data_IF_013559096379
#
_entry.id   IF_013559096379
#
_cell.length_a   1.000
_cell.length_b   1.000
_cell.length_c   1.000
_cell.angle_alpha   90.00
_cell.angle_beta   90.00
_cell.angle_gamma   90.00
#
_symmetry.space_group_name_H-M   'P 1'
#
loop_
_entity.id
_entity.type
_entity.pdbx_description
1 polymer ?
#
# COMPACT_ATOMS: atom_id res chain seq x y z
N UNK A 1 2.77 -24.40 2.58
CA UNK A 1 2.22 -22.94 2.27
C UNK A 1 3.12 -22.88 1.02
N UNK A 2 1.85 -22.65 0.43
CA UNK A 2 2.02 -22.14 -1.59
C UNK A 2 2.31 -20.86 -1.72
N UNK A 3 2.08 -19.98 -1.15
CA UNK A 3 3.30 -18.95 -1.34
C UNK A 3 3.75 -17.88 -0.35
N UNK A 4 4.55 -16.84 -0.37
CA UNK A 4 4.38 -16.01 0.67
C UNK A 4 3.98 -14.23 0.42
N UNK A 5 3.58 -13.97 1.33
CA UNK A 5 3.71 -12.05 1.11
C UNK A 5 4.67 -11.38 1.70
N UNK A 6 5.94 -10.56 0.77
CA UNK A 6 6.38 -10.13 1.23
C UNK A 6 6.62 -8.35 0.84
N UNK A 7 7.26 -7.73 1.63
CA UNK A 7 7.22 -6.34 1.34
C UNK A 7 7.80 -6.21 -0.17
N UNK A 8 7.63 -5.07 -1.01
CA UNK A 8 8.28 -5.16 -2.28
C UNK A 8 9.40 -4.30 -2.08
N UNK A 9 9.35 -3.19 -1.14
CA UNK A 9 10.37 -2.20 -1.07
C UNK A 9 10.66 -2.45 1.09
N UNK A 10 11.66 -2.64 1.55
CA UNK A 10 11.91 -2.61 2.85
C UNK A 10 10.66 -1.77 4.18
N UNK A 11 9.67 -1.93 4.47
CA UNK A 11 8.82 -1.02 4.87
C UNK A 11 9.63 0.07 5.77
N UNK A 12 10.39 0.12 6.02
CA UNK A 12 11.14 1.40 7.06
C UNK A 12 11.60 2.00 6.06
N UNK A 13 12.28 2.10 5.05
CA UNK A 13 13.12 2.63 4.12
C UNK A 13 12.28 4.05 3.21
N UNK A 14 11.81 4.89 3.99
CA UNK A 14 11.05 6.17 3.70
C UNK A 14 12.64 6.64 2.27
N UNK A 15 11.63 7.05 1.47
CA UNK A 15 12.01 7.49 -0.23
C UNK A 15 11.74 8.80 0.27
N UNK A 16 12.24 9.44 -0.82
CA UNK A 16 12.10 11.14 -1.14
C UNK A 16 12.38 11.03 -2.52
N UNK A 17 11.21 12.20 -3.37
CA UNK A 17 11.12 11.90 -4.97
C UNK A 17 11.14 13.15 -5.10
N UNK A 18 10.75 13.92 -4.20
CA UNK A 18 10.33 15.46 -4.57
C UNK A 18 11.52 16.75 -4.43
N UNK A 19 11.93 16.71 -3.21
CA UNK A 19 13.06 17.55 -2.93
C UNK A 19 14.22 17.41 -2.32
N UNK A 20 15.13 17.78 -2.03
CA UNK A 20 15.90 17.91 -1.02
C UNK A 20 17.21 17.02 -1.39
N UNK A 21 18.14 16.86 -0.51
CA UNK A 21 19.39 16.02 -0.92
C UNK A 21 19.25 14.56 -0.75
N UNK A 22 17.99 13.85 0.26
CA UNK A 22 17.38 12.67 0.18
C UNK A 22 16.82 12.14 -0.94
N UNK A 23 16.65 12.88 -1.67
CA UNK A 23 16.18 12.61 -3.43
C UNK A 23 17.47 12.11 -4.31
N UNK A 24 18.39 12.32 -3.45
CA UNK A 24 19.65 12.03 -4.32
C UNK A 24 20.42 10.98 -3.91
N UNK A 25 19.63 10.21 -3.14
CA UNK A 25 20.45 9.27 -2.09
C UNK A 25 20.72 7.79 -3.12
N UNK A 26 21.98 7.55 -3.25
CA UNK A 26 22.94 6.60 -3.86
C UNK A 26 22.13 5.49 -3.51
N UNK A 27 22.32 4.18 -4.09
CA UNK A 27 22.21 2.51 -4.12
C UNK A 27 20.72 2.31 -4.57
N UNK A 28 20.27 1.36 -4.56
CA UNK A 28 19.40 1.05 -5.25
C UNK A 28 17.98 0.80 -3.90
N UNK A 29 16.55 0.87 -4.30
CA UNK A 29 15.85 1.47 -3.28
C UNK A 29 15.16 -0.02 -2.67
N UNK A 30 15.48 -1.48 -3.23
CA UNK A 30 15.03 -2.31 -2.90
C UNK A 30 16.07 -3.59 -3.29
N UNK A 31 15.91 -4.81 -3.15
CA UNK A 31 16.48 -6.45 -3.31
C UNK A 31 16.56 -6.61 -4.87
N UNK A 32 17.76 -7.06 -5.42
CA UNK A 32 17.88 -7.06 -6.35
C UNK A 32 16.44 -8.31 -7.07
N UNK A 33 16.05 -8.45 -8.25
CA UNK A 33 15.15 -9.51 -9.16
C UNK A 33 16.07 -11.06 -8.77
N UNK A 34 17.40 -10.79 -9.07
CA UNK A 34 18.33 -11.81 -9.02
C UNK A 34 18.18 -13.06 -8.19
N UNK A 35 17.61 -12.75 -6.87
CA UNK A 35 17.40 -13.12 -6.02
C UNK A 35 16.80 -14.56 -6.04
N UNK A 36 15.99 -14.56 -7.02
CA UNK A 36 14.48 -15.59 -7.18
C UNK A 36 14.80 -15.82 -8.92
N UNK A 37 14.63 -17.07 -9.02
CA UNK A 37 14.54 -17.29 -10.46
C UNK A 37 12.69 -16.29 -10.85
N UNK A 38 12.89 -16.45 -12.06
CA UNK A 38 11.20 -15.83 -12.94
C UNK A 38 10.29 -16.56 -12.61
N UNK A 39 10.27 -17.97 -12.13
CA UNK A 39 9.34 -18.42 -12.13
C UNK A 39 8.41 -18.43 -10.35
N UNK A 40 9.74 -18.00 -9.82
CA UNK A 40 9.47 -18.21 -7.87
C UNK A 40 8.58 -17.03 -8.14
N UNK A 41 9.30 -15.86 -8.54
CA UNK A 41 8.94 -14.39 -8.88
C UNK A 41 7.01 -14.46 -9.05
N UNK A 42 7.01 -15.17 -10.04
CA UNK A 42 5.65 -15.15 -11.32
C UNK A 42 4.39 -16.31 -10.78
N UNK A 43 5.04 -17.13 -9.45
CA UNK A 43 4.29 -18.02 -8.83
C UNK A 43 4.05 -18.45 -7.29
N UNK A 44 5.17 -17.46 -6.53
CA UNK A 44 5.31 -18.07 -5.29
C UNK A 44 5.01 -16.56 -4.23
N UNK A 45 5.15 -15.81 -5.22
CA UNK A 45 5.55 -14.47 -4.02
C UNK A 45 4.20 -13.37 -4.68
N UNK A 46 3.68 -12.87 -3.31
CA UNK A 46 2.63 -12.05 -3.46
C UNK A 46 3.27 -10.79 -2.71
N UNK A 47 2.94 -9.46 -3.93
CA UNK A 47 4.34 -8.09 -3.74
C UNK A 47 3.10 -7.30 -2.38
N UNK A 48 3.68 -6.66 -1.09
CA UNK A 48 3.20 -5.99 -0.28
C UNK A 48 3.60 -4.66 -0.60
N UNK A 49 2.89 -4.10 -0.88
CA UNK A 49 2.84 -2.62 -0.87
C UNK A 49 2.95 -1.37 0.37
N UNK A 50 4.22 -0.74 0.67
CA UNK A 50 4.28 -0.18 1.71
C UNK A 50 2.83 0.94 2.13
N UNK A 51 2.73 0.50 3.58
CA UNK A 51 1.31 1.31 4.14
C UNK A 51 1.78 2.66 4.78
N UNK A 52 2.48 2.97 5.03
CA UNK A 52 2.93 4.71 5.50
C UNK A 52 2.60 5.38 3.95
N UNK A 53 3.06 5.33 3.19
CA UNK A 53 2.60 5.65 1.27
C UNK A 53 1.39 5.88 1.27
N UNK A 54 0.79 4.53 1.29
CA UNK A 54 -0.94 4.69 0.93
C UNK A 54 -1.56 5.69 2.09
N UNK A 55 -1.66 5.92 3.28
CA UNK A 55 -2.04 6.78 4.20
C UNK A 55 -1.83 8.18 3.83
N UNK A 56 -0.39 8.29 3.27
CA UNK A 56 -0.17 9.57 3.19
C UNK A 56 -0.81 10.18 1.84
N UNK A 57 -1.30 9.25 1.10
CA UNK A 57 -2.11 9.61 -0.61
C UNK A 57 -3.11 11.01 0.04
N UNK A 58 -3.48 10.80 0.66
CA UNK A 58 -4.85 12.04 1.41
C UNK A 58 -4.32 12.76 2.23
N UNK A 59 -3.35 12.80 2.76
CA UNK A 59 -2.55 13.63 3.32
C UNK A 59 -2.92 15.48 3.04
N UNK A 60 -3.03 16.35 4.03
CA UNK A 60 -3.71 17.46 3.51
C UNK A 60 -1.75 18.23 3.16
N UNK A 61 -0.71 17.75 3.30
CA UNK A 61 0.49 18.91 2.48
C UNK A 61 0.75 17.83 1.30
N UNK A 62 0.41 18.33 0.30
CA UNK A 62 0.96 18.55 -1.30
C UNK A 62 2.33 17.43 -1.44
N UNK A 63 3.29 17.99 -0.64
CA UNK A 63 4.68 17.31 -1.08
C UNK A 63 4.85 16.36 -0.80
N UNK A 64 3.90 15.79 0.94
CA UNK A 64 4.21 13.96 0.86
C UNK A 64 3.02 13.50 0.38
N UNK A 65 1.95 14.07 -0.30
CA UNK A 65 1.07 13.34 -0.98
C UNK A 65 1.51 12.84 -2.16
N UNK A 66 2.61 13.98 -3.00
CA UNK A 66 3.33 13.47 -4.13
C UNK A 66 3.89 13.17 -3.65
N UNK A 67 5.36 12.68 -2.83
CA UNK A 67 6.32 11.91 -2.27
C UNK A 67 5.81 10.41 -2.56
N UNK A 68 4.59 10.32 -1.66
CA UNK A 68 3.91 9.20 -1.63
C UNK A 68 2.93 8.24 -2.78
N UNK A 69 2.65 9.38 -4.04
CA UNK A 69 2.41 8.72 -5.03
C UNK A 69 3.69 8.33 -6.01
N UNK A 70 4.35 8.60 -6.10
CA UNK A 70 6.01 8.41 -6.80
C UNK A 70 6.43 7.27 -6.25
N UNK A 71 6.23 7.27 -4.56
CA UNK A 71 6.66 5.86 -4.61
C UNK A 71 5.79 4.57 -4.38
N UNK A 72 4.38 4.62 -4.73
CA UNK A 72 3.83 3.78 -4.76
C UNK A 72 3.93 3.39 -6.13
N UNK A 73 4.33 4.15 -7.14
CA UNK A 73 4.17 4.21 -8.78
C UNK A 73 5.58 3.45 -8.78
N UNK A 74 6.92 3.62 -7.98
CA UNK A 74 8.02 2.61 -8.12
C UNK A 74 7.73 1.61 -7.80
N UNK A 75 7.19 1.35 -6.89
CA UNK A 75 6.71 -0.33 -5.79
C UNK A 75 5.76 -1.01 -6.98
N UNK A 76 4.42 -0.46 -7.74
CA UNK A 76 3.78 -0.83 -8.87
C UNK A 76 4.33 -1.52 -9.90
N UNK A 77 5.48 -0.40 -10.48
CA UNK A 77 6.01 -0.87 -11.55
C UNK A 77 7.39 -1.91 -11.13
N UNK A 78 7.64 -1.78 -10.57
CA UNK A 78 8.63 -3.05 -9.71
C UNK A 78 7.95 -4.10 -9.33
N UNK A 79 6.52 -4.26 -8.99
CA UNK A 79 5.92 -5.33 -8.76
C UNK A 79 5.75 -6.09 -10.67
N UNK A 80 5.18 -5.02 -11.21
CA UNK A 80 5.00 -5.42 -13.12
C UNK A 80 6.40 -6.22 -13.34
N UNK A 81 7.42 -5.27 -13.13
CA UNK A 81 8.62 -5.45 -13.51
C UNK A 81 9.37 -7.50 -13.33
N UNK A 82 8.70 -7.51 -12.00
CA UNK A 82 9.02 -8.83 -11.31
C UNK A 82 8.16 -9.71 -11.93
N UNK A 83 7.33 -9.89 -12.62
CA UNK A 83 5.86 -10.32 -13.03
C UNK A 83 5.20 -10.99 -12.04
N UNK A 84 5.25 -10.22 -10.90
CA UNK A 84 4.45 -10.83 -9.46
C UNK A 84 2.92 -11.61 -10.14
N UNK A 85 2.85 -12.60 -9.44
CA UNK A 85 0.99 -13.01 -9.86
C UNK A 85 -0.16 -11.71 -9.23
N UNK A 86 0.25 -10.94 -7.73
CA UNK A 86 -0.54 -10.42 -7.13
C UNK A 86 0.25 -9.57 -6.57
N UNK A 87 -0.38 -8.65 -5.99
CA UNK A 87 0.02 -7.28 -4.65
C UNK A 87 -1.37 -7.50 -4.32
N UNK A 88 -0.84 -7.22 -2.77
CA UNK A 88 -1.70 -6.85 -1.66
C UNK A 88 -1.07 -5.16 -0.78
N UNK A 89 -2.40 -4.59 0.00
CA UNK A 89 -2.13 -3.49 0.61
C UNK A 89 -3.76 -3.49 1.48
N UNK A 90 -3.14 -3.03 2.48
CA UNK A 90 -4.45 -2.89 3.63
C UNK A 90 -4.98 -1.24 3.39
N UNK A 91 -6.47 -1.37 3.37
CA UNK A 91 -7.50 -0.16 3.37
C UNK A 91 -7.45 0.27 4.48
N UNK A 92 -7.27 1.45 5.73
CA UNK A 92 -7.23 1.59 7.39
C UNK A 92 -8.36 2.72 7.20
N UNK A 93 -8.66 3.58 6.27
CA UNK A 93 -9.56 4.90 6.23
C UNK A 93 -10.50 4.67 5.15
N UNK A 94 -11.62 5.31 5.13
CA UNK A 94 -12.92 5.84 3.90
C UNK A 94 -11.57 6.98 2.84
N UNK A 95 -10.98 7.25 3.28
CA UNK A 95 -10.15 8.42 2.69
C UNK A 95 -9.07 7.38 1.35
N UNK A 96 -9.72 6.88 0.29
CA UNK A 96 -8.90 5.86 -0.09
C UNK A 96 -9.10 6.35 -2.01
N UNK A 97 -9.21 7.55 -1.87
CA UNK A 97 -9.79 8.06 -3.71
C UNK A 97 -8.72 7.65 -4.57
N UNK A 98 -7.04 8.42 -3.73
CA UNK A 98 -5.88 8.62 -4.95
C UNK A 98 -5.50 7.03 -4.72
N UNK A 99 -5.60 6.33 -3.75
CA UNK A 99 -5.23 4.98 -4.39
C UNK A 99 -6.04 4.08 -5.09
N UNK A 100 -7.09 4.13 -4.95
CA UNK A 100 -7.98 3.62 -6.41
C UNK A 100 -7.74 4.80 -7.98
N UNK A 101 -7.35 5.64 -7.90
CA UNK A 101 -6.78 6.41 -8.79
C UNK A 101 -5.84 5.99 -9.82
N UNK A 102 -4.78 5.37 -8.96
CA UNK A 102 -3.74 5.11 -8.71
C UNK A 102 -3.67 3.44 -9.50
N UNK A 103 -4.42 2.72 -8.30
CA UNK A 103 -4.66 1.74 -9.06
C UNK A 103 -4.83 1.65 -10.58
N UNK A 104 -6.14 1.94 -10.51
CA UNK A 104 -7.37 2.15 -11.43
C UNK A 104 -6.18 2.78 -13.10
N UNK A 105 -5.66 3.83 -12.97
CA UNK A 105 -4.55 3.93 -13.86
C UNK A 105 -3.46 3.27 -14.50
N UNK A 106 -3.13 2.02 -13.41
CA UNK A 106 -2.12 0.94 -13.81
C UNK A 106 -3.08 -0.45 -14.17
N UNK A 107 -4.09 -0.74 -14.25
CA UNK A 107 -4.69 -1.53 -14.43
C UNK A 107 -5.38 -0.93 -16.37
N UNK A 108 -5.60 0.22 -16.32
CA UNK A 108 -5.88 0.72 -17.65
C UNK A 108 -4.54 0.14 -18.19
N UNK A 109 -3.23 0.39 -17.85
CA UNK A 109 -2.08 0.36 -18.53
C UNK A 109 -2.05 -0.69 -18.79
N UNK A 110 -2.44 -1.89 -18.16
CA UNK A 110 -2.40 -3.11 -18.89
C UNK A 110 -1.28 -3.91 -17.98
N UNK A 111 -1.31 -4.10 -16.50
CA UNK A 111 -1.11 -4.13 -15.69
C UNK A 111 -1.29 -5.99 -15.31
N UNK A 112 -0.46 -7.54 -15.33
CA UNK A 112 -1.25 -8.52 -15.64
C UNK A 112 -1.44 -8.79 -14.15
N UNK A 113 -0.72 -8.34 -12.67
CA UNK A 113 -1.03 -8.67 -11.42
C UNK A 113 -2.48 -8.55 -11.35
N UNK A 114 -2.66 -9.77 -10.19
CA UNK A 114 -4.22 -9.52 -9.35
C UNK A 114 -4.09 -8.38 -7.95
N UNK A 115 -5.31 -7.94 -7.57
CA UNK A 115 -4.45 -7.16 -7.11
C UNK A 115 -5.73 -7.14 -5.27
N UNK A 116 -4.94 -7.83 -4.07
CA UNK A 116 -5.49 -8.05 -2.75
C UNK A 116 -5.99 -6.82 -1.86
N UNK A 117 -7.05 -6.37 -2.10
CA UNK A 117 -7.20 -5.07 -0.96
C UNK A 117 -7.76 -5.86 0.11
N UNK A 118 -6.79 -5.68 1.11
CA UNK A 118 -6.84 -6.15 2.54
C UNK A 118 -8.27 -4.99 3.02
N UNK A 119 -9.15 -5.51 3.40
CA UNK A 119 -10.06 -4.50 4.48
C UNK A 119 -10.42 -4.87 5.99
N UNK A 120 -10.41 -4.65 6.79
CA UNK A 120 -10.48 -4.99 8.42
C UNK A 120 -11.95 -5.18 8.47
N UNK A 121 -12.32 -6.62 9.35
CA UNK A 121 -13.90 -6.49 9.59
C UNK A 121 -13.82 -5.48 10.85
N UNK A 122 -12.76 -4.91 11.27
CA UNK A 122 -13.43 -3.77 12.32
C UNK A 122 -12.60 -2.57 12.33
N UNK A 123 -12.88 -1.80 12.30
CA UNK A 123 -12.05 -0.52 12.04
C UNK A 123 -10.72 -0.32 12.49
N UNK A 124 -9.65 0.04 12.27
CA UNK A 124 -8.38 0.01 13.64
C UNK A 124 -8.66 1.09 14.50
N UNK A 125 -9.34 2.24 14.57
CA UNK A 125 -9.83 2.93 15.18
C UNK A 125 -10.96 2.85 16.30
N UNK A 126 -11.53 1.79 16.16
CA UNK A 126 -12.73 0.94 17.00
C UNK A 126 -12.21 0.07 17.89
N UNK A 127 -11.47 -0.37 17.57
CA UNK A 127 -10.74 -1.72 18.00
C UNK A 127 -9.64 -0.73 18.73
N UNK A 128 -8.56 0.40 18.98
CA UNK A 128 -8.32 1.19 19.65
C UNK A 128 -9.01 2.05 20.56
N UNK A 129 -10.82 2.48 20.66
CA UNK A 129 -11.58 2.88 20.89
C UNK A 129 -11.73 2.15 22.35
N UNK A 130 -11.64 0.83 22.41
CA UNK A 130 -12.44 -0.17 23.12
C UNK A 130 -11.21 -0.03 24.11
N UNK A 131 -10.09 0.47 24.45
CA UNK A 131 -8.81 0.53 25.15
C UNK A 131 -9.14 2.12 25.61
N UNK A 132 -9.77 3.12 25.36
CA UNK A 132 -9.50 4.40 25.95
C UNK A 132 -10.98 5.11 26.57
N UNK A 133 -10.83 4.91 27.84
CA UNK A 133 -11.73 5.88 28.69
C UNK A 133 -12.28 6.95 28.30
N UNK A 134 -11.54 8.17 27.02
CA UNK A 134 -11.80 8.89 26.92
C UNK A 134 -12.64 9.56 25.60
N UNK A 135 -12.77 8.20 25.37
CA UNK A 135 -14.19 8.07 23.83
C UNK A 135 -15.04 7.09 24.27
N UNK A 136 -16.28 8.47 24.05
CA UNK A 136 -17.58 7.96 24.36
C UNK A 136 -18.13 7.00 23.10
N UNK A 137 -18.39 5.66 23.10
CA UNK A 137 -18.99 4.81 22.45
C UNK A 137 -19.86 6.06 21.64
N UNK A 138 -19.63 5.47 20.05
CA UNK A 138 -20.16 6.24 19.32
C UNK A 138 -22.32 6.15 19.88
N UNK A 139 -22.90 6.96 19.76
CA UNK A 139 -23.85 6.97 19.97
C UNK A 139 -24.86 6.58 19.19
N UNK A 140 -24.61 6.29 18.02
CA UNK A 140 -25.49 5.89 16.83
C UNK A 140 -25.54 4.13 16.96
N UNK A 141 -24.60 3.92 17.66
CA UNK A 141 -24.43 2.49 17.41
C UNK A 141 -24.27 1.49 16.41
N UNK A 142 -23.98 2.64 15.28
CA UNK A 142 -22.96 2.13 13.97
C UNK A 142 -21.49 1.96 14.24
N UNK A 143 -21.11 0.96 14.17
CA UNK A 143 -19.96 0.66 13.85
C UNK A 143 -19.50 1.56 12.20
N UNK A 144 -18.09 2.00 12.50
CA UNK A 144 -17.44 2.51 11.20
C UNK A 144 -17.42 1.01 10.11
N UNK A 145 -18.65 1.34 9.15
CA UNK A 145 -18.44 0.09 8.21
C UNK A 145 -17.82 -0.07 7.37
N UNK A 146 -16.70 -0.58 7.64
CA UNK A 146 -15.54 -0.61 6.93
C UNK A 146 -15.90 -1.76 5.44
N UNK A 147 -16.87 -2.10 5.58
CA UNK A 147 -17.73 -2.09 4.10
C UNK A 147 -17.76 -1.34 2.77
N UNK A 148 -17.97 -0.12 3.61
CA UNK A 148 -18.01 0.77 2.91
C UNK A 148 -16.89 1.51 2.06
N UNK A 149 -16.10 1.14 2.79
CA UNK A 149 -14.26 1.39 2.18
C UNK A 149 -13.81 0.29 1.18
N UNK A 150 -14.92 -0.29 1.33
CA UNK A 150 -14.43 -1.54 -0.23
C UNK A 150 -15.47 -1.46 -1.55
N UNK A 151 -16.36 -1.14 -1.26
CA UNK A 151 -17.81 -0.64 -2.28
C UNK A 151 -17.68 0.58 -3.00
#
# INVERSE_FOLDING_TARGET
YDFISIPVAHPRYTREHVNGKAKQRQGAFTRSDLLLGSNEWNSLIVGRLSQTPILNLEAPCPSLRHNSEETLSQELTFAAHLGLPAITFTLATDRCTNIARLIHNRVIQGVCYQIWVRVPLQAPEEVAAQYRSDKEESEDGFAIDTWTWWN
#
